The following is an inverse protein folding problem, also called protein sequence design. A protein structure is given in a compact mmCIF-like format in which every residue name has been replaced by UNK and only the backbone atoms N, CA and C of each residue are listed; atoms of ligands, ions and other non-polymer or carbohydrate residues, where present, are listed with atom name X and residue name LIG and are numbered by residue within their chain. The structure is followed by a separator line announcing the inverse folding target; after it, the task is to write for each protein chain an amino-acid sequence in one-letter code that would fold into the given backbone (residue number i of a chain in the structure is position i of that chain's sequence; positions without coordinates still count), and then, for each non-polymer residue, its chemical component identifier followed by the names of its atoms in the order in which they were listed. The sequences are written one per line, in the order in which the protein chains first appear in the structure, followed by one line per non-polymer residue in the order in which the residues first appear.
data_IF_326828364325
#
_entry.id   IF_326828364325
#
_cell.length_a   1.000
_cell.length_b   1.000
_cell.length_c   1.000
_cell.angle_alpha   90.00
_cell.angle_beta   90.00
_cell.angle_gamma   90.00
#
_symmetry.space_group_name_H-M   'P 1'
#
loop_
_entity.id
_entity.type
_entity.pdbx_description
1 polymer ?
#
# COMPACT_ATOMS: atom_id res chain seq x y z
N UNK A 1 25.97 1.09 3.42
CA UNK A 1 25.04 0.83 3.71
C UNK A 1 24.60 0.59 4.88
N UNK A 2 23.10 1.36 5.26
CA UNK A 2 22.93 1.32 6.16
C UNK A 2 22.37 0.41 6.85
N UNK A 3 22.85 -0.53 8.00
CA UNK A 3 22.37 -1.67 8.22
C UNK A 3 21.51 -1.34 9.62
N UNK A 4 20.46 -1.67 9.20
CA UNK A 4 19.03 -1.87 10.25
C UNK A 4 18.97 -3.54 10.86
N UNK A 5 19.06 -3.32 11.85
CA UNK A 5 19.01 -5.16 12.54
C UNK A 5 17.86 -5.63 12.41
N UNK A 6 18.01 -6.95 11.69
CA UNK A 6 16.57 -7.41 11.42
C UNK A 6 16.04 -8.85 12.75
N UNK A 7 15.56 -8.05 13.55
CA UNK A 7 14.93 -8.77 14.81
C UNK A 7 13.82 -7.42 15.63
N UNK A 8 12.88 -7.91 15.65
CA UNK A 8 11.82 -7.17 16.61
C UNK A 8 12.04 -6.63 17.30
N UNK A 9 13.00 -6.96 18.47
CA UNK A 9 13.37 -6.72 19.84
C UNK A 9 14.00 -5.76 20.00
N UNK A 10 14.70 -5.20 18.50
CA UNK A 10 15.80 -3.87 18.38
C UNK A 10 14.76 -2.69 17.90
N UNK A 11 13.41 -2.95 17.84
CA UNK A 11 12.68 -1.66 17.43
C UNK A 11 11.33 -1.74 18.46
N UNK A 12 11.37 -0.07 19.11
CA UNK A 12 9.87 -0.02 19.50
C UNK A 12 9.20 0.73 18.34
N UNK A 13 8.00 -0.27 18.62
CA UNK A 13 6.92 0.77 17.75
C UNK A 13 5.98 2.14 18.85
N UNK A 14 6.22 3.31 18.39
CA UNK A 14 5.77 4.50 18.92
C UNK A 14 4.07 4.54 18.08
N UNK A 15 3.99 4.76 16.86
CA UNK A 15 2.70 5.87 16.65
C UNK A 15 2.34 4.69 15.57
N UNK A 16 1.21 4.69 15.55
CA UNK A 16 0.13 3.79 13.99
C UNK A 16 -0.31 4.94 13.18
N UNK A 17 0.32 4.99 12.04
CA UNK A 17 0.52 6.31 10.81
C UNK A 17 -0.19 5.45 9.39
N UNK A 18 -0.78 3.83 9.36
CA UNK A 18 -0.97 3.66 7.88
C UNK A 18 -1.90 2.48 8.86
N UNK A 19 -2.99 2.48 8.04
CA UNK A 19 -4.00 1.53 7.71
C UNK A 19 -4.06 0.82 6.36
N UNK A 20 -4.04 -0.59 5.95
CA UNK A 20 -4.01 -1.23 4.59
C UNK A 20 -5.19 -2.02 4.98
N UNK A 21 -5.10 -2.68 3.75
CA UNK A 21 -6.71 -4.31 3.63
C UNK A 21 -5.94 -5.20 4.77
N UNK A 22 -4.69 -5.42 4.40
CA UNK A 22 -3.85 -6.41 4.92
C UNK A 22 -2.30 -5.63 5.71
N UNK A 23 -2.51 -4.84 6.09
CA UNK A 23 -1.43 -3.87 6.82
C UNK A 23 -1.26 -3.16 7.86
N UNK A 24 -0.35 -2.71 8.46
CA UNK A 24 0.00 -1.34 9.19
C UNK A 24 0.95 -0.76 9.06
N UNK A 25 0.74 0.50 9.50
CA UNK A 25 2.33 1.36 9.03
C UNK A 25 2.63 1.64 10.88
N UNK A 26 3.47 1.77 11.36
CA UNK A 26 3.72 2.68 12.02
C UNK A 26 5.40 3.28 11.96
N UNK A 27 5.38 4.18 12.90
CA UNK A 27 6.41 5.24 13.33
C UNK A 27 6.99 4.04 14.49
N UNK A 28 8.62 3.63 14.30
CA UNK A 28 8.96 2.87 15.10
C UNK A 28 10.52 3.24 15.69
N UNK A 29 10.99 4.00 17.02
CA UNK A 29 12.42 4.00 16.97
C UNK A 29 13.36 2.93 17.07
N UNK A 30 14.27 2.44 16.35
CA UNK A 30 15.26 1.80 16.30
C UNK A 30 16.39 1.82 17.45
N UNK A 31 16.99 0.78 18.57
CA UNK A 31 17.28 0.46 19.38
C UNK A 31 18.44 1.14 19.77
N UNK A 32 19.26 0.29 18.38
CA UNK A 32 20.60 0.42 18.33
C UNK A 32 20.85 1.55 17.83
N UNK A 33 20.55 2.84 17.06
CA UNK A 33 21.10 3.89 16.66
C UNK A 33 19.91 5.25 16.92
N UNK A 34 19.18 4.71 17.88
CA UNK A 34 18.07 5.46 17.96
C UNK A 34 17.04 6.65 16.75
N UNK A 35 17.56 6.04 15.79
CA UNK A 35 16.97 6.58 14.70
C UNK A 35 15.31 6.04 14.39
N UNK A 36 14.86 7.38 13.66
CA UNK A 36 12.78 6.55 13.73
C UNK A 36 12.91 6.34 12.22
N UNK A 37 12.55 5.29 11.92
CA UNK A 37 11.65 4.47 10.63
C UNK A 37 10.37 4.45 10.66
N UNK A 38 10.24 3.96 9.41
CA UNK A 38 9.01 3.97 9.11
C UNK A 38 9.45 1.93 9.15
N UNK A 39 8.28 1.07 10.02
CA UNK A 39 8.12 -0.45 9.80
C UNK A 39 6.68 -0.45 8.84
N UNK A 40 5.91 -1.28 8.28
CA UNK A 40 5.19 -1.73 7.15
C UNK A 40 4.81 -3.29 8.06
N UNK A 41 3.96 -3.43 8.54
CA UNK A 41 3.59 -4.64 9.23
C UNK A 41 2.37 -5.35 8.18
N UNK A 42 3.08 -6.75 6.92
CA UNK A 42 1.91 -7.02 6.54
C UNK A 42 1.49 -8.32 6.71
N UNK A 43 0.15 -8.72 7.01
CA UNK A 43 -0.20 -9.69 7.95
C UNK A 43 -0.66 -10.66 6.74
N UNK A 44 -0.02 -11.87 7.00
CA UNK A 44 0.44 -12.87 5.78
C UNK A 44 -0.96 -13.97 5.93
N UNK A 45 -2.04 -13.77 6.86
CA UNK A 45 -2.69 -14.73 7.47
C UNK A 45 -4.16 -14.29 6.08
N UNK A 46 -4.25 -15.39 5.48
CA UNK A 46 -5.56 -15.03 4.91
C UNK A 46 -5.47 -14.90 3.64
N UNK A 47 -4.22 -15.29 2.80
CA UNK A 47 -4.14 -15.63 1.62
C UNK A 47 -2.68 -16.20 0.73
N UNK A 48 -2.90 -16.92 -0.23
CA UNK A 48 -1.57 -17.34 -0.83
C UNK A 48 -1.09 -16.75 -1.54
N UNK A 49 -0.34 -15.89 -0.47
CA UNK A 49 0.99 -15.06 -1.41
C UNK A 49 1.89 -15.47 -2.23
N UNK A 50 2.33 -14.67 -3.01
CA UNK A 50 3.31 -15.08 -3.75
C UNK A 50 4.33 -14.52 -3.23
N UNK A 51 5.16 -15.55 -2.40
CA UNK A 51 6.34 -15.02 -1.29
C UNK A 51 7.73 -15.01 -2.26
N UNK A 52 7.76 -15.43 -3.61
CA UNK A 52 8.90 -15.16 -4.78
C UNK A 52 8.44 -14.08 -5.06
N UNK A 53 7.35 -13.15 -5.96
CA UNK A 53 6.94 -12.26 -6.22
C UNK A 53 7.83 -11.51 -5.32
N UNK A 54 7.08 -11.45 -4.18
CA UNK A 54 7.22 -10.70 -3.30
C UNK A 54 9.02 -10.31 -3.06
N UNK A 55 9.25 -11.41 -2.55
CA UNK A 55 10.92 -11.29 -2.42
C UNK A 55 11.92 -11.00 -3.52
N UNK A 56 11.55 -11.19 -4.42
CA UNK A 56 11.55 -10.08 -6.11
C UNK A 56 11.49 -8.81 -6.00
N UNK A 57 10.59 -8.37 -5.33
CA UNK A 57 10.18 -6.85 -5.66
C UNK A 57 11.14 -6.04 -4.64
N UNK A 58 11.31 -6.92 -3.13
CA UNK A 58 12.05 -6.45 -2.24
C UNK A 58 13.59 -6.57 -2.70
N UNK A 59 14.22 -7.61 -3.34
CA UNK A 59 15.15 -7.77 -3.90
C UNK A 59 15.59 -6.40 -4.67
N UNK A 60 14.88 -5.78 -5.62
CA UNK A 60 14.75 -5.03 -6.36
C UNK A 60 14.61 -3.44 -6.06
N UNK A 61 13.94 -3.57 -4.89
CA UNK A 61 13.66 -2.65 -3.84
C UNK A 61 15.15 -1.32 -3.07
N UNK A 62 16.07 -2.76 -3.02
CA UNK A 62 17.00 -2.72 -2.18
C UNK A 62 18.26 -2.15 -3.00
N UNK A 63 18.33 -2.23 -4.53
CA UNK A 63 19.09 -2.47 -5.36
C UNK A 63 18.64 -0.72 -6.00
N UNK A 64 17.38 -1.20 -5.97
CA UNK A 64 17.02 0.66 -6.70
C UNK A 64 17.20 2.14 -5.94
N UNK A 65 18.34 2.93 -6.24
CA UNK A 65 18.04 4.00 -5.78
C UNK A 65 17.81 4.99 -6.38
N UNK A 66 16.91 5.81 -5.85
CA UNK A 66 16.34 7.22 -6.60
C UNK A 66 16.01 8.33 -5.50
N UNK A 67 16.41 9.39 -6.17
CA UNK A 67 15.47 10.59 -4.98
C UNK A 67 13.84 10.62 -4.66
N UNK A 68 13.48 10.27 -5.54
CA UNK A 68 11.83 10.34 -5.53
C UNK A 68 11.81 8.77 -5.51
N UNK A 69 12.27 7.94 -4.81
CA UNK A 69 12.17 6.33 -4.18
C UNK A 69 12.35 6.94 -2.49
N UNK A 70 11.40 5.67 -1.63
CA UNK A 70 11.53 5.96 -0.42
C UNK A 70 12.48 4.71 0.03
N UNK A 71 13.92 5.15 0.90
CA UNK A 71 14.50 3.62 1.03
C UNK A 71 14.10 2.68 1.80
N UNK A 72 14.78 1.99 1.16
CA UNK A 72 14.11 0.44 1.79
C UNK A 72 15.71 -0.14 2.43
N UNK A 73 15.26 -0.35 3.60
CA UNK A 73 16.58 -1.46 4.73
C UNK A 73 16.38 -2.53 4.38
N UNK A 74 15.21 -3.39 4.69
CA UNK A 74 15.24 -5.05 4.55
C UNK A 74 13.55 -5.44 4.91
N UNK A 75 13.68 -6.16 4.99
CA UNK A 75 12.36 -7.14 5.82
C UNK A 75 12.75 -8.67 6.61
N UNK A 76 11.78 -8.66 7.38
CA UNK A 76 11.99 -10.03 7.92
C UNK A 76 10.73 -10.32 8.84
N UNK A 77 10.62 -11.62 9.02
CA UNK A 77 9.31 -12.29 9.04
C UNK A 77 8.88 -12.33 11.38
N UNK A 78 7.83 -11.77 11.58
CA UNK A 78 7.72 -11.55 12.93
C UNK A 78 6.46 -12.75 13.14
N UNK A 79 6.43 -14.07 13.90
CA UNK A 79 5.11 -14.78 13.70
C UNK A 79 5.28 -14.87 12.23
N UNK A 80 3.34 -14.59 12.21
CA UNK A 80 2.79 -14.60 10.58
C UNK A 80 3.24 -13.40 10.11
N UNK A 81 3.80 -12.32 10.81
CA UNK A 81 3.92 -11.46 9.49
C UNK A 81 4.74 -10.67 9.02
N UNK A 82 5.21 -9.94 7.85
CA UNK A 82 6.24 -9.60 7.07
C UNK A 82 6.46 -8.27 7.55
N UNK A 83 7.40 -7.68 8.11
CA UNK A 83 7.67 -6.11 8.32
C UNK A 83 8.75 -5.87 7.71
N UNK A 84 8.38 -4.51 6.97
CA UNK A 84 9.11 -4.19 6.26
C UNK A 84 9.54 -2.53 6.48
N UNK A 85 11.16 -2.75 6.73
CA UNK A 85 12.22 -1.27 7.09
C UNK A 85 11.96 -0.31 6.22
N UNK A 86 11.43 0.56 6.24
CA UNK A 86 11.97 1.58 5.63
C UNK A 86 12.11 3.33 6.10
N UNK A 87 12.80 4.02 5.33
CA UNK A 87 12.88 5.19 5.45
C UNK A 87 11.21 6.06 5.74
N UNK A 88 11.23 6.84 6.73
CA UNK A 88 10.18 7.76 7.41
C UNK A 88 10.33 8.86 6.80
N UNK A 89 8.91 9.32 6.27
CA UNK A 89 7.81 10.08 5.72
C UNK A 89 7.41 10.56 6.07
N UNK A 90 7.59 11.85 7.00
CA UNK A 90 7.09 12.23 8.09
C UNK A 90 5.52 13.24 8.04
N UNK A 91 5.36 13.54 6.90
CA UNK A 91 4.34 14.41 5.91
C UNK A 91 3.17 13.28 5.68
N UNK A 92 3.39 11.93 5.32
CA UNK A 92 2.44 11.09 5.42
C UNK A 92 1.99 11.01 3.34
N UNK A 93 0.75 10.35 3.36
CA UNK A 93 0.73 9.78 1.80
C UNK A 93 -0.45 11.04 1.45
N UNK A 94 -0.31 11.10 0.17
CA UNK A 94 -1.17 12.08 -0.38
C UNK A 94 -2.54 11.78 -0.39
N UNK A 95 -2.98 10.38 -0.18
CA UNK A 95 -4.32 10.08 0.34
C UNK A 95 -4.76 10.43 1.83
N UNK A 96 -3.71 10.21 2.68
CA UNK A 96 -3.90 10.74 3.91
C UNK A 96 -4.34 12.26 4.15
N UNK A 97 -3.67 12.99 2.94
CA UNK A 97 -3.85 14.62 3.09
C UNK A 97 -5.08 15.06 2.28
N UNK A 98 -5.47 14.12 1.40
CA UNK A 98 -6.55 14.58 0.59
C UNK A 98 -7.98 13.53 2.00
N UNK A 99 -8.31 12.92 1.96
CA UNK A 99 -8.86 12.46 3.48
C UNK A 99 -9.06 13.40 4.23
N UNK A 100 -7.80 13.73 4.77
CA UNK A 100 -7.50 14.96 5.75
C UNK A 100 -8.24 16.32 5.72
N UNK A 101 -7.62 16.69 4.54
CA UNK A 101 -7.88 18.47 4.45
C UNK A 101 -8.48 18.56 3.12
N UNK A 102 -8.62 17.16 2.13
CA UNK A 102 -8.56 17.97 1.17
C UNK A 102 -9.62 17.27 0.17
N UNK A 103 -10.82 17.35 0.77
CA UNK A 103 -11.90 15.88 0.32
C UNK A 103 -12.50 16.37 -0.89
N UNK A 104 -12.02 17.55 -1.20
CA UNK A 104 -12.16 18.19 -2.60
C UNK A 104 -11.50 18.18 -3.74
N UNK A 105 -10.20 17.47 -3.00
CA UNK A 105 -8.92 17.78 -3.80
C UNK A 105 -8.06 19.41 -4.03
N UNK A 106 -7.21 19.55 -4.45
CA UNK A 106 -6.22 20.00 -4.56
C UNK A 106 -6.54 21.22 -5.67
N UNK A 107 -7.18 22.48 -5.79
CA UNK A 107 -7.30 23.85 -6.88
C UNK A 107 -5.86 24.27 -7.55
N UNK A 108 -5.02 23.67 -6.59
CA UNK A 108 -3.70 24.25 -6.92
C UNK A 108 -3.11 23.82 -8.28
N UNK A 109 -3.34 23.86 -9.27
CA UNK A 109 -2.69 23.15 -10.75
C UNK A 109 -0.72 23.15 -10.18
N UNK A 110 -0.07 24.50 -9.50
CA UNK A 110 1.11 24.43 -9.51
C UNK A 110 1.22 23.15 -8.73
N UNK A 111 0.69 23.58 -7.31
CA UNK A 111 0.84 22.16 -6.46
C UNK A 111 0.52 21.04 -7.34
N UNK A 112 -0.61 20.32 -7.65
CA UNK A 112 -0.36 19.03 -8.76
C UNK A 112 0.39 18.96 -9.61
N UNK A 113 1.23 19.73 -10.33
CA UNK A 113 2.47 19.29 -11.32
C UNK A 113 3.29 19.21 -10.70
N UNK A 114 3.69 20.05 -9.22
CA UNK A 114 4.76 19.75 -8.30
C UNK A 114 4.98 18.37 -7.09
N UNK A 115 3.71 17.72 -7.36
CA UNK A 115 3.66 16.37 -6.31
C UNK A 115 3.84 15.51 -7.63
N UNK A 116 2.99 15.79 -9.04
CA UNK A 116 3.55 14.60 -9.72
C UNK A 116 4.35 14.43 -10.70
N UNK A 117 5.46 15.64 -10.86
CA UNK A 117 6.22 15.77 -11.77
C UNK A 117 7.15 14.97 -10.94
N UNK A 118 7.77 14.71 -9.66
CA UNK A 118 8.83 13.95 -8.64
C UNK A 118 8.01 12.46 -9.19
N UNK A 119 7.16 12.08 -9.01
CA UNK A 119 6.50 10.59 -9.14
C UNK A 119 6.94 10.34 -10.61
N UNK A 120 6.39 10.99 -11.89
CA UNK A 120 6.73 10.90 -12.84
C UNK A 120 8.57 10.93 -13.60
N UNK A 121 9.22 11.64 -12.63
CA UNK A 121 10.69 11.60 -12.55
C UNK A 121 11.12 9.92 -12.19
N UNK A 122 10.56 9.37 -11.22
CA UNK A 122 10.79 8.32 -10.75
C UNK A 122 10.62 7.31 -11.70
N UNK A 123 9.46 7.40 -12.31
CA UNK A 123 8.76 6.43 -13.34
C UNK A 123 9.81 6.17 -14.49
N UNK A 124 9.75 7.89 -14.89
CA UNK A 124 10.70 7.67 -15.85
C UNK A 124 11.98 6.98 -15.87
N UNK A 125 12.60 7.04 -15.13
CA UNK A 125 14.51 6.37 -14.05
C UNK A 125 13.70 4.89 -14.15
N UNK A 126 12.64 4.21 -13.85
CA UNK A 126 12.42 2.81 -13.44
C UNK A 126 12.03 2.17 -14.95
N UNK A 127 11.06 3.16 -15.31
CA UNK A 127 11.03 2.77 -16.97
C UNK A 127 11.85 2.17 -17.59
N UNK A 128 12.84 3.33 -17.93
CA UNK A 128 13.94 3.00 -18.56
C UNK A 128 14.96 1.84 -18.07
N UNK A 129 14.52 1.43 -16.75
CA UNK A 129 15.62 0.27 -16.60
C UNK A 129 14.46 -0.98 -16.52
N UNK A 130 13.71 -0.80 -17.65
CA UNK A 130 12.60 -1.83 -18.15
C UNK A 130 12.20 -2.70 -16.63
N UNK A 131 11.45 -2.10 -15.60
CA UNK A 131 11.02 -2.41 -14.58
C UNK A 131 9.53 -1.60 -14.49
N UNK A 132 8.18 -2.06 -13.93
CA UNK A 132 6.93 -1.20 -13.99
C UNK A 132 6.90 -1.50 -11.80
N UNK A 133 5.85 -0.57 -11.83
CA UNK A 133 5.82 -0.43 -10.30
C UNK A 133 4.10 -1.17 -10.35
N UNK A 134 3.34 -1.32 -10.74
CA UNK A 134 2.21 -2.25 -10.80
C UNK A 134 1.18 -1.82 -10.20
N UNK A 135 1.57 -0.82 -9.40
CA UNK A 135 0.84 -0.70 -7.86
C UNK A 135 0.99 0.72 -7.44
N UNK A 136 1.15 1.53 -8.50
CA UNK A 136 1.46 3.07 -8.17
C UNK A 136 0.03 3.77 -8.06
N UNK A 137 -0.01 4.34 -6.58
CA UNK A 137 -1.20 4.79 -5.62
C UNK A 137 -1.22 6.24 -4.87
N UNK A 138 -2.17 6.91 -4.86
CA UNK A 138 -1.97 8.08 -3.82
C UNK A 138 -1.41 7.54 -2.45
N UNK A 139 -1.84 6.22 -2.08
CA UNK A 139 -1.04 5.71 -0.47
C UNK A 139 0.21 5.67 -0.57
N UNK A 140 0.85 5.52 -1.98
CA UNK A 140 1.77 4.69 -2.20
C UNK A 140 2.52 5.88 -2.71
N UNK A 141 2.34 7.20 -2.57
CA UNK A 141 3.01 8.95 -2.52
C UNK A 141 3.18 9.52 -1.06
N UNK A 142 4.04 9.31 -0.82
CA UNK A 142 4.42 10.32 0.25
C UNK A 142 5.29 11.44 0.06
N UNK A 143 4.74 12.50 1.22
CA UNK A 143 5.37 13.64 0.93
C UNK A 143 6.05 14.06 2.54
N UNK A 144 7.41 14.43 2.64
CA UNK A 144 7.84 14.90 3.73
C UNK A 144 7.29 16.17 4.08
N UNK A 145 7.62 16.50 5.29
CA UNK A 145 7.52 17.56 5.81
C UNK A 145 8.60 19.22 5.03
N UNK A 146 9.40 18.75 4.37
CA UNK A 146 10.25 19.53 3.86
C UNK A 146 9.80 19.86 2.76
N UNK A 147 8.35 19.05 2.22
CA UNK A 147 7.60 18.25 0.88
C UNK A 147 8.72 18.28 -0.24
N UNK A 148 9.14 17.16 0.11
CA UNK A 148 10.11 16.31 -1.22
C UNK A 148 9.15 15.00 -1.23
N UNK A 149 8.90 14.70 -2.17
CA UNK A 149 8.01 14.14 -2.64
C UNK A 149 8.45 12.61 -3.25
N UNK A 150 8.13 11.06 -2.67
CA UNK A 150 8.69 10.23 -2.53
C UNK A 150 7.63 9.05 -2.85
N UNK A 151 8.35 7.55 -3.97
CA UNK A 151 6.75 6.94 -3.99
C UNK A 151 7.70 5.85 -3.19
N UNK A 152 6.65 4.99 -2.71
CA UNK A 152 6.83 3.61 -1.72
C UNK A 152 6.33 2.70 -2.19
N UNK A 153 6.01 1.12 -2.10
CA UNK A 153 5.80 0.13 -2.10
C UNK A 153 6.16 -0.48 -3.42
N UNK A 154 7.42 -0.97 -4.08
CA UNK A 154 8.56 -1.57 -5.00
C UNK A 154 8.22 -3.23 -4.32
N UNK A 155 7.33 -3.53 -3.36
CA UNK A 155 6.94 -5.02 -3.09
C UNK A 155 6.40 -5.82 -4.42
N UNK A 156 5.75 -4.96 -4.93
CA UNK A 156 4.68 -5.81 -6.31
C UNK A 156 5.61 -5.52 -7.58
N UNK A 157 6.61 -4.64 -7.60
CA UNK A 157 7.34 -4.29 -8.79
C UNK A 157 8.49 -5.45 -9.35
N UNK A 158 8.32 -5.59 -10.67
CA UNK A 158 9.27 -6.23 -11.69
C UNK A 158 9.66 -6.12 -12.51
N UNK A 159 10.45 -6.54 -13.24
CA UNK A 159 11.38 -6.12 -14.52
C UNK A 159 10.68 -7.20 -15.32
N UNK A 160 10.35 -6.41 -16.80
CA UNK A 160 9.74 -6.96 -17.94
C UNK A 160 11.01 -7.91 -18.83
N UNK A 161 11.98 -7.55 -18.61
CA UNK A 161 13.42 -8.29 -19.16
C UNK A 161 13.93 -9.55 -18.20
N UNK A 162 13.67 -11.08 -18.36
CA UNK A 162 14.39 -11.69 -17.12
C UNK A 162 14.75 -12.72 -18.14
N UNK A 163 16.23 -12.81 -17.85
CA UNK A 163 16.88 -14.13 -19.14
C UNK A 163 16.96 -13.58 -20.54
N UNK A 164 17.31 -12.73 -20.98
CA UNK A 164 16.84 -11.54 -22.24
C UNK A 164 15.93 -11.93 -22.81
N UNK A 165 14.60 -12.17 -22.41
CA UNK A 165 13.09 -12.59 -23.06
C UNK A 165 12.48 -11.25 -22.20
N UNK A 166 11.59 -10.48 -22.89
CA UNK A 166 10.68 -9.91 -22.64
C UNK A 166 9.24 -10.68 -22.24
N UNK A 167 9.48 -10.75 -20.92
CA UNK A 167 8.07 -11.32 -20.23
C UNK A 167 6.83 -10.66 -20.12
N UNK A 168 5.45 -11.55 -20.79
CA UNK A 168 4.32 -10.30 -20.29
C UNK A 168 4.06 -10.72 -19.09
N UNK A 169 4.09 -9.47 -17.84
CA UNK A 169 3.86 -9.85 -17.08
C UNK A 169 2.36 -10.80 -16.40
N UNK A 170 2.26 -11.64 -16.66
CA UNK A 170 0.85 -12.17 -16.11
C UNK A 170 0.78 -12.48 -14.32
N UNK A 171 -0.55 -11.49 -13.52
CA UNK A 171 -0.31 -11.86 -12.32
C UNK A 171 -1.65 -12.04 -11.79
N UNK A 172 -2.18 -12.77 -10.96
CA UNK A 172 -3.43 -12.90 -10.64
C UNK A 172 -3.97 -11.72 -10.02
N UNK A 173 -5.07 -11.28 -11.06
CA UNK A 173 -5.43 -10.02 -10.26
C UNK A 173 -6.79 -10.46 -9.50
N UNK A 174 -5.70 -9.87 -8.16
CA UNK A 174 -6.48 -9.99 -6.95
C UNK A 174 -7.42 -8.72 -6.74
N UNK A 175 -8.78 -8.46 -7.47
CA UNK A 175 -9.39 -7.08 -7.42
C UNK A 175 -9.12 -6.62 -8.36
N UNK A 176 -9.87 -5.62 -9.26
CA UNK A 176 -9.42 -5.03 -10.02
C UNK A 176 -9.73 -2.98 -9.32
N UNK A 177 -8.87 -2.63 -9.40
CA UNK A 177 -8.16 -1.38 -8.54
C UNK A 177 -8.80 -0.02 -9.51
N UNK A 178 -9.28 0.89 -8.76
CA UNK A 178 -9.79 1.78 -9.93
C UNK A 178 -8.26 2.36 -10.95
N UNK A 179 -7.24 2.09 -10.06
CA UNK A 179 -6.00 2.77 -11.06
C UNK A 179 -5.57 1.62 -12.00
N UNK A 180 -6.44 0.35 -12.07
CA UNK A 180 -6.20 -0.36 -13.06
C UNK A 180 -5.96 -0.20 -14.38
N UNK A 181 -5.19 -0.65 -15.07
CA UNK A 181 -5.32 -0.02 -16.38
C UNK A 181 -6.06 -1.03 -17.10
N UNK A 182 -6.85 -0.74 -18.09
CA UNK A 182 -7.75 -1.77 -19.25
C UNK A 182 -6.67 -2.78 -19.52
N UNK A 183 -5.88 -3.02 -20.41
CA UNK A 183 -4.85 -4.29 -20.70
C UNK A 183 -4.60 -4.69 -20.11
N UNK A 184 -4.28 -4.17 -18.41
CA UNK A 184 -4.20 -5.33 -17.09
C UNK A 184 -5.16 -6.35 -16.98
N UNK A 185 -6.55 -5.82 -17.14
CA UNK A 185 -8.12 -6.37 -16.72
C UNK A 185 -7.97 -7.56 -17.82
N UNK A 186 -7.71 -6.89 -19.01
CA UNK A 186 -8.17 -8.02 -20.26
C UNK A 186 -6.64 -9.17 -20.53
N UNK A 187 -6.12 -9.44 -19.63
CA UNK A 187 -4.81 -10.36 -19.40
C UNK A 187 -3.45 -10.12 -19.95
N UNK A 188 -3.80 -8.87 -20.93
CA UNK A 188 -2.89 -8.94 -21.74
C UNK A 188 -1.01 -8.40 -20.96
N UNK A 189 -1.32 -8.38 -20.02
CA UNK A 189 -0.05 -7.86 -18.89
C UNK A 189 0.17 -6.65 -18.51
N UNK A 190 0.61 -6.41 -17.47
CA UNK A 190 0.96 -4.84 -16.98
C UNK A 190 1.87 -4.59 -18.17
N UNK A 191 2.17 -3.59 -18.64
CA UNK A 191 3.22 -2.81 -19.56
C UNK A 191 3.67 -1.11 -18.41
N UNK A 192 4.71 -0.69 -18.88
CA UNK A 192 5.11 0.22 -18.21
C UNK A 192 4.48 1.76 -18.57
N UNK A 193 3.38 1.41 -19.61
CA UNK A 193 2.21 2.12 -19.86
C UNK A 193 1.34 1.97 -18.50
N UNK A 194 0.87 0.90 -18.47
CA UNK A 194 -0.13 0.81 -17.38
C UNK A 194 0.08 1.70 -15.91
N UNK A 195 1.43 2.29 -15.59
CA UNK A 195 1.74 2.82 -14.50
C UNK A 195 1.62 4.28 -15.07
N UNK A 196 1.05 4.70 -16.40
CA UNK A 196 0.89 6.26 -16.81
C UNK A 196 -0.57 6.15 -16.64
N UNK A 197 -1.46 5.13 -17.27
CA UNK A 197 -2.71 5.05 -16.34
C UNK A 197 -3.12 5.48 -14.91
N UNK A 198 -2.38 4.65 -14.20
CA UNK A 198 -2.37 4.77 -12.69
C UNK A 198 -2.53 6.43 -12.58
N UNK A 199 -0.70 7.22 -12.94
CA UNK A 199 -0.74 7.84 -12.59
C UNK A 199 -2.07 9.21 -13.45
N UNK A 200 -2.74 9.12 -14.25
CA UNK A 200 -3.78 9.72 -14.82
C UNK A 200 -4.74 9.51 -13.88
N UNK A 201 -5.21 8.50 -13.24
CA UNK A 201 -5.99 8.35 -12.44
C UNK A 201 -5.73 8.97 -11.19
N UNK A 202 -4.77 8.95 -10.57
CA UNK A 202 -3.85 9.52 -9.06
C UNK A 202 -4.15 11.40 -9.72
N UNK A 203 -3.70 11.93 -10.71
CA UNK A 203 -3.99 12.79 -11.16
C UNK A 203 -5.64 13.58 -11.68
N UNK A 204 -6.97 12.63 -11.12
CA UNK A 204 -7.76 12.84 -10.73
C UNK A 204 -8.31 12.93 -9.75
N UNK A 205 -7.78 12.04 -9.07
CA UNK A 205 -8.26 11.99 -7.68
C UNK A 205 -7.61 13.22 -6.56
N UNK A 206 -6.36 13.41 -6.63
CA UNK A 206 -5.83 14.84 -6.52
C UNK A 206 -6.86 15.98 -6.56
N UNK A 207 -7.07 15.75 -7.85
CA UNK A 207 -7.83 17.13 -8.24
C UNK A 207 -9.30 17.03 -7.91
N UNK A 208 -10.20 16.24 -7.55
CA UNK A 208 -11.03 16.19 -7.52
C UNK A 208 -11.39 15.68 -5.53
N UNK A 209 -10.19 15.01 -5.17
CA UNK A 209 -10.13 14.16 -3.95
C UNK A 209 -10.64 12.90 -4.04
N UNK A 210 -11.64 12.42 -4.82
CA UNK A 210 -11.73 10.80 -5.22
C UNK A 210 -11.41 10.75 -6.55
N UNK A 211 -10.68 8.94 -6.24
CA UNK A 211 -10.40 8.85 -7.36
C UNK A 211 -11.87 8.03 -8.35
N UNK A 212 -11.66 7.87 -9.52
CA UNK A 212 -13.10 7.82 -9.94
C UNK A 212 -13.37 6.41 -10.04
N UNK A 213 -14.95 6.14 -10.23
CA UNK A 213 -15.34 4.85 -9.70
C UNK A 213 -15.12 4.29 -8.48
N UNK A 214 -14.72 4.63 -7.36
CA UNK A 214 -14.13 4.26 -6.31
C UNK A 214 -15.17 3.70 -5.43
N UNK A 215 -16.58 4.09 -5.87
CA UNK A 215 -17.61 3.75 -4.77
C UNK A 215 -18.24 2.66 -5.37
N UNK A 216 -18.00 2.02 -6.57
CA UNK A 216 -18.54 1.31 -7.32
C UNK A 216 -17.93 -0.20 -6.97
N UNK A 217 -18.43 -1.22 -6.86
CA UNK A 217 -17.99 -2.67 -6.85
C UNK A 217 -16.73 -2.79 -7.64
N UNK A 218 -16.26 -4.03 -7.37
CA UNK A 218 -14.97 -4.86 -8.39
C UNK A 218 -15.83 -4.95 -9.63
N UNK A 219 -16.39 -5.78 -10.04
CA UNK A 219 -17.71 -5.84 -11.27
C UNK A 219 -18.14 -4.91 -12.16
N UNK A 220 -18.46 -3.72 -11.46
CA UNK A 220 -18.41 -2.33 -12.01
C UNK A 220 -17.97 -1.42 -12.38
N UNK A 221 -16.83 -1.44 -11.74
CA UNK A 221 -15.14 -0.61 -11.94
C UNK A 221 -14.78 -1.61 -13.26
N UNK A 222 -14.34 -2.82 -13.33
CA UNK A 222 -14.08 -3.65 -14.30
C UNK A 222 -14.42 -3.04 -15.64
N UNK A 223 -16.15 -3.31 -15.73
CA UNK A 223 -16.82 -2.57 -16.28
C UNK A 223 -16.85 -1.29 -16.85
N UNK A 224 -16.63 -0.41 -16.24
CA UNK A 224 -16.33 0.75 -16.30
C UNK A 224 -15.15 1.08 -17.11
N UNK A 225 -13.98 0.37 -16.79
CA UNK A 225 -12.80 0.74 -16.81
C UNK A 225 -12.58 0.24 -18.55
N UNK A 226 -13.41 -1.24 -18.86
CA UNK A 226 -12.85 -1.87 -20.01
C UNK A 226 -14.29 -1.50 -20.99
N UNK A 227 -14.64 -1.14 -20.87
CA UNK A 227 -16.00 -0.97 -21.41
C UNK A 227 -16.71 0.72 -21.73
N UNK A 228 -16.73 1.65 -20.71
CA UNK A 228 -16.95 2.89 -20.03
C UNK A 228 -15.93 4.05 -21.17
N UNK A 229 -16.90 5.12 -21.13
CA UNK A 229 -15.46 6.17 -21.80
C UNK A 229 -14.31 6.03 -20.79
N UNK A 230 -13.08 6.74 -20.88
CA UNK A 230 -12.27 6.95 -19.80
C UNK A 230 -12.66 8.14 -18.81
N UNK A 231 -12.31 8.05 -17.83
CA UNK A 231 -12.38 8.85 -16.86
C UNK A 231 -12.00 10.45 -17.51
N UNK A 232 -13.03 11.16 -16.88
CA UNK A 232 -12.70 12.83 -17.50
C UNK A 232 -12.63 13.64 -16.09
N UNK A 233 -12.29 15.06 -15.84
CA UNK A 233 -12.62 15.76 -14.95
C UNK A 233 -13.69 16.07 -15.26
N UNK A 234 -14.93 16.57 -14.31
CA UNK A 234 -16.03 17.05 -14.17
C UNK A 234 -15.62 18.56 -14.91
N UNK A 235 -16.51 19.24 -15.83
CA UNK A 235 -16.84 20.20 -16.89
C UNK A 235 -16.25 21.36 -15.76
N UNK A 236 -17.29 21.15 -14.87
CA UNK A 236 -17.49 22.47 -13.99
C UNK A 236 -16.54 22.31 -12.62
N UNK A 237 -14.89 21.42 -12.69
CA UNK A 237 -14.02 21.95 -12.03
C UNK A 237 -13.11 23.15 -11.98
N UNK A 238 -13.22 23.61 -13.43
CA UNK A 238 -12.02 24.67 -13.55
C UNK A 238 -10.82 24.80 -13.81
N UNK A 239 -10.38 23.37 -13.84
CA UNK A 239 -9.37 23.43 -14.51
C UNK A 239 -8.93 23.69 -15.70
N UNK A 240 -7.65 23.97 -15.77
CA UNK A 240 -7.05 24.58 -17.20
C UNK A 240 -7.12 23.36 -18.45
N UNK A 241 -6.88 23.61 -19.53
CA UNK A 241 -7.14 22.89 -20.69
C UNK A 241 -5.67 21.95 -21.12
N UNK A 242 -4.35 22.99 -20.16
CA UNK A 242 -3.03 21.89 -20.24
C UNK A 242 -3.48 20.96 -19.00
N UNK A 243 -3.85 21.03 -18.03
CA UNK A 243 -4.22 19.76 -17.32
C UNK A 243 -4.83 18.92 -17.63
N UNK A 244 -6.35 19.05 -17.89
CA UNK A 244 -6.91 18.23 -18.74
C UNK A 244 -6.34 17.36 -19.97
N UNK A 245 -5.47 17.97 -20.85
CA UNK A 245 -5.17 17.04 -22.15
C UNK A 245 -3.87 16.19 -21.11
N UNK A 246 -3.00 16.86 -20.23
CA UNK A 246 -2.21 15.52 -19.57
C UNK A 246 -2.94 14.72 -18.77
N UNK A 247 -4.09 14.47 -18.23
CA UNK A 247 -5.14 13.42 -17.97
C UNK A 247 -5.09 12.76 -19.25
N UNK A 248 -6.08 13.29 -20.14
CA UNK A 248 -6.55 12.59 -21.46
C UNK A 248 -5.01 11.89 -22.08
N UNK A 249 -3.87 12.68 -22.13
CA UNK A 249 -3.24 11.45 -22.75
C UNK A 249 -2.87 10.24 -21.89
N UNK A 250 -2.54 10.87 -20.27
CA UNK A 250 -2.40 9.41 -19.62
C UNK A 250 -3.46 8.31 -19.57
N UNK A 251 -4.90 8.24 -19.89
CA UNK A 251 -5.84 7.77 -19.87
C UNK A 251 -6.55 7.02 -21.27
N UNK A 252 -5.52 7.27 -22.22
CA UNK A 252 -5.78 6.56 -23.48
C UNK A 252 -6.03 5.34 -23.06
N UNK A 253 -7.44 4.55 -23.55
CA UNK A 253 -7.41 3.12 -23.49
C UNK A 253 -6.61 2.21 -23.89
N UNK A 254 -6.47 2.90 -25.77
CA UNK A 254 -5.09 1.71 -25.89
C UNK A 254 -3.43 2.25 -25.34
N UNK A 255 -2.78 1.42 -25.06
CA UNK A 255 -1.60 1.42 -24.34
C UNK A 255 -0.44 2.30 -25.12
N UNK A 256 -0.85 1.59 -26.46
CA UNK A 256 0.39 1.68 -27.48
C UNK A 256 -0.02 3.90 -27.76
N UNK A 257 -0.88 4.27 -27.58
CA UNK A 257 -0.83 5.82 -27.57
C UNK A 257 -1.30 6.58 -26.24
N UNK A 258 -0.30 6.30 -24.89
CA UNK A 258 -0.11 6.52 -24.03
C UNK A 258 1.48 6.64 -24.32
N UNK A 259 1.56 8.49 -24.13
CA UNK A 259 3.40 8.08 -24.19
C UNK A 259 3.95 8.18 -23.11
N UNK A 260 5.19 7.80 -22.77
CA UNK A 260 5.85 7.03 -21.98
C UNK A 260 6.33 8.44 -20.85
N UNK A 261 6.77 8.23 -19.86
CA UNK A 261 7.16 8.51 -18.45
C UNK A 261 7.92 9.99 -19.09
N UNK A 262 8.72 9.51 -19.86
CA UNK A 262 9.81 10.68 -20.09
C UNK A 262 9.52 12.01 -20.91
N UNK A 263 8.17 11.44 -21.84
CA UNK A 263 7.59 12.14 -23.13
C UNK A 263 6.33 13.39 -21.81
N UNK A 264 6.07 12.36 -20.80
CA UNK A 264 5.17 13.61 -20.15
C UNK A 264 6.07 14.10 -19.22
N UNK A 265 7.46 14.24 -19.51
CA UNK A 265 8.10 15.11 -18.02
C UNK A 265 8.38 16.82 -19.11
N UNK A 266 8.06 16.73 -20.27
CA UNK A 266 8.36 17.69 -21.65
C UNK A 266 6.96 18.65 -21.40
N UNK A 267 5.68 17.83 -20.84
CA UNK A 267 4.58 18.26 -21.09
C UNK A 267 4.28 19.49 -20.45
N UNK A 268 3.41 20.76 -21.27
CA UNK A 268 3.59 22.08 -20.82
C UNK A 268 2.79 22.43 -19.26
N UNK A 269 2.48 21.22 -18.55
CA UNK A 269 1.62 21.13 -17.18
C UNK A 269 3.04 21.13 -16.49
N UNK A 270 3.87 21.08 -16.84
CA UNK A 270 4.88 20.88 -15.43
C UNK A 270 6.13 22.02 -15.93
N UNK A 271 5.39 22.48 -16.91
CA UNK A 271 6.63 24.04 -16.59
C UNK A 271 6.46 24.75 -15.74
N UNK A 272 5.60 25.18 -14.83
CA UNK A 272 5.01 25.68 -13.74
C UNK A 272 5.37 24.69 -12.73
N UNK A 273 5.67 23.53 -12.72
CA UNK A 273 6.00 22.65 -11.17
C UNK A 273 7.33 23.66 -10.77
N UNK A 274 6.96 23.32 -9.43
CA UNK A 274 7.87 23.96 -8.29
C UNK A 274 8.61 22.84 -7.60
N UNK A 275 9.40 24.02 -6.38
CA UNK A 275 10.18 22.61 -5.75
C UNK A 275 9.52 22.61 -4.23
N UNK A 276 10.23 21.59 -3.64
CA UNK A 276 10.34 21.11 -2.53
C UNK A 276 9.79 22.25 -1.23
N UNK A 277 10.15 23.56 -1.51
CA UNK A 277 9.98 24.69 -0.66
C UNK A 277 8.92 25.50 -0.42
N UNK A 278 8.23 25.62 -1.78
CA UNK A 278 6.60 25.46 -2.33
C UNK A 278 6.10 24.50 -2.05
N UNK A 279 5.59 23.12 -1.96
CA UNK A 279 4.90 22.13 -1.47
C UNK A 279 4.87 22.31 -0.16
N UNK A 280 6.31 22.46 0.77
CA UNK A 280 6.39 22.90 2.37
C UNK A 280 5.47 24.18 2.63
N UNK A 281 5.66 25.24 1.74
CA UNK A 281 4.89 25.96 2.00
C UNK A 281 3.33 26.48 1.92
N UNK A 282 3.09 25.92 0.79
CA UNK A 282 1.57 25.70 0.73
C UNK A 282 1.07 25.00 1.49
N UNK A 283 1.47 23.49 1.28
CA UNK A 283 0.65 22.46 1.89
C UNK A 283 1.22 21.73 3.51
N UNK A 284 2.28 21.44 3.17
CA UNK A 284 2.88 21.00 4.94
C UNK A 284 2.63 21.74 5.83
N UNK A 285 3.11 23.15 5.90
CA UNK A 285 2.93 24.03 6.80
C UNK A 285 1.76 24.15 7.85
N UNK A 286 0.60 23.75 6.81
CA UNK A 286 -0.74 23.69 7.40
C UNK A 286 -1.03 22.85 7.83
N UNK A 287 -0.66 21.47 8.16
CA UNK A 287 -0.61 20.00 8.30
C UNK A 287 -0.37 19.65 9.85
N UNK A 288 -1.29 19.36 10.31
CA UNK A 288 -0.55 18.72 11.91
C UNK A 288 0.24 17.44 11.51
N UNK A 289 1.15 16.80 12.43
CA UNK A 289 1.94 15.60 12.49
C UNK A 289 1.15 14.78 11.78
N UNK A 290 1.52 13.59 11.51
CA UNK A 290 1.37 12.59 10.51
C UNK A 290 0.48 11.49 11.24
N UNK A 291 0.81 11.85 13.05
CA UNK A 291 0.34 10.78 13.67
C UNK A 291 -0.60 11.52 14.36
N UNK A 292 -0.79 12.79 14.44
CA UNK A 292 -2.56 13.07 14.42
C UNK A 292 -3.89 13.55 13.93
N UNK A 293 -2.97 13.15 11.97
CA UNK A 293 -3.77 13.46 11.24
C UNK A 293 -4.52 11.93 11.11
N UNK A 294 -3.93 11.03 11.14
CA UNK A 294 -3.89 9.65 11.38
C UNK A 294 -4.94 8.98 12.25
N UNK A 295 -4.67 9.89 13.79
CA UNK A 295 -5.76 9.68 14.65
C UNK A 295 -6.89 10.24 14.74
N UNK A 296 -6.90 11.73 13.73
CA UNK A 296 -8.06 12.35 13.70
C UNK A 296 -8.85 11.85 12.86
N UNK A 297 -8.44 10.88 11.68
CA UNK A 297 -9.33 10.39 10.62
C UNK A 297 -9.47 8.73 11.07
N UNK A 298 -9.40 8.12 12.41
CA UNK A 298 -9.06 6.61 13.00
C UNK A 298 -9.92 6.88 14.11
N UNK A 299 -9.90 7.75 14.66
CA UNK A 299 -10.02 7.84 16.23
C UNK A 299 -11.34 7.24 16.45
N UNK A 300 -12.42 8.05 16.00
CA UNK A 300 -13.89 7.37 15.70
C UNK A 300 -14.27 5.83 15.51
N UNK A 301 -13.53 5.36 15.27
CA UNK A 301 -13.90 3.73 14.56
C UNK A 301 -12.84 3.34 15.71
N UNK A 302 -11.85 3.56 16.58
CA UNK A 302 -11.22 2.91 17.44
C UNK A 302 -11.92 3.37 18.67
N UNK A 303 -12.40 4.48 19.37
CA UNK A 303 -13.49 4.70 20.43
C UNK A 303 -14.86 3.90 20.13
N UNK A 304 -15.38 3.39 18.53
CA UNK A 304 -16.27 2.92 18.61
C UNK A 304 -16.18 1.33 19.11
N UNK A 305 -15.21 1.10 18.24
CA UNK A 305 -14.38 -0.65 18.97
C UNK A 305 -14.41 -0.62 20.15
N UNK A 306 -13.57 0.08 20.74
CA UNK A 306 -13.75 0.05 22.48
C UNK A 306 -14.67 0.16 22.90
N UNK A 307 -15.93 0.93 22.44
CA UNK A 307 -16.77 1.21 23.32
C UNK A 307 -18.06 -0.62 23.09
N UNK A 308 -18.01 -0.86 22.03
CA UNK A 308 -18.65 -2.49 21.48
C UNK A 308 -17.91 -3.17 22.24
N UNK A 309 -16.57 -3.45 22.01
CA UNK A 309 -15.97 -4.39 23.13
C UNK A 309 -16.24 -4.52 24.72
N UNK A 310 -16.16 -2.68 25.45
CA UNK A 310 -16.58 -2.24 27.00
C UNK A 310 -18.46 -2.90 26.93
N UNK A 311 -19.30 -2.82 26.21
CA UNK A 311 -20.35 -2.96 26.26
C UNK A 311 -20.50 -4.67 26.17
N UNK A 312 -19.61 -5.38 25.32
CA UNK A 312 -19.83 -6.74 25.07
C UNK A 312 -19.13 -7.48 26.53
N UNK A 313 -17.88 -6.71 27.10
CA UNK A 313 -17.64 -7.30 28.03
C UNK A 313 -18.84 -7.58 29.46
N UNK A 314 -19.28 -5.70 29.34
CA UNK A 314 -20.15 -5.37 30.26
C UNK A 314 -21.36 -6.78 30.72
N UNK A 315 -21.78 -7.48 29.66
CA UNK A 315 -22.87 -8.10 29.05
C UNK A 315 -22.38 -9.43 29.61
N UNK A 316 -21.08 -9.85 29.35
CA UNK A 316 -21.21 -10.81 30.27
C UNK A 316 -20.21 -11.00 31.52
N UNK A 317 -20.03 -10.37 32.01
CA UNK A 317 -19.37 -10.18 33.32
C UNK A 317 -17.51 -10.83 33.42
N UNK A 318 -17.48 -10.16 32.40
CA UNK A 318 -16.17 -10.82 32.21
C UNK A 318 -14.54 -9.83 32.31
N UNK A 319 -14.70 -9.56 33.96
CA UNK A 319 -13.16 -8.64 34.02
C UNK A 319 -12.13 -8.67 33.76
N UNK A 320 -11.70 -8.27 32.23
CA UNK A 320 -10.81 -8.23 31.66
C UNK A 320 -10.01 -6.77 32.04
N UNK A 321 -8.49 -6.07 32.27
CA UNK A 321 -7.97 -5.22 32.19
C UNK A 321 -7.56 -4.38 30.84
N UNK A 322 -8.19 -3.74 29.77
CA UNK A 322 -8.08 -3.43 28.43
C UNK A 322 -6.72 -2.67 28.63
N UNK A 323 -6.05 -2.15 29.26
CA UNK A 323 -4.84 -1.54 29.16
C UNK A 323 -3.64 -2.61 29.11
N UNK A 324 -4.04 -3.58 29.66
CA UNK A 324 -3.32 -5.23 29.95
C UNK A 324 -3.40 -6.07 28.70
N UNK A 325 -4.72 -6.22 27.86
CA UNK A 325 -4.96 -6.49 27.04
C UNK A 325 -4.34 -5.45 25.30
N UNK A 326 -4.17 -4.40 25.55
CA UNK A 326 -3.33 -3.61 24.25
C UNK A 326 -1.86 -3.07 24.77
N UNK A 327 -1.63 -3.81 26.08
CA UNK A 327 -0.27 -3.87 26.10
C UNK A 327 0.47 -5.43 26.13
N UNK A 328 -0.12 -6.52 26.13
CA UNK A 328 0.75 -7.79 25.81
C UNK A 328 0.22 -8.20 25.08
N UNK A 329 1.37 -8.42 23.64
CA UNK A 329 1.44 -9.29 22.45
C UNK A 329 1.42 -10.42 22.98
N UNK A 330 0.60 -11.24 22.58
CA UNK A 330 0.91 -12.83 22.85
C UNK A 330 2.10 -13.77 23.28
N UNK A 331 2.85 -13.62 24.20
CA UNK A 331 3.83 -14.10 25.08
C UNK A 331 3.11 -15.85 24.84
N UNK A 332 3.75 -16.45 24.09
CA UNK A 332 3.01 -17.74 23.94
C UNK A 332 3.78 -18.26 25.10
N UNK A 333 2.53 -18.85 26.08
CA UNK A 333 2.69 -19.90 27.66
C UNK A 333 2.00 -20.72 26.80
N UNK A 334 2.66 -22.66 26.35
CA UNK A 334 2.12 -23.01 26.41
C UNK A 334 1.79 -24.07 27.85
N UNK A 335 0.64 -24.21 27.92
CA UNK A 335 0.01 -24.65 29.22
C UNK A 335 0.53 -26.57 28.74
N UNK A 336 1.19 -27.30 29.38
CA UNK A 336 1.61 -28.46 29.42
C UNK A 336 0.65 -28.75 30.65
N UNK A 337 -0.36 -29.54 30.52
CA UNK A 337 -1.08 -30.43 30.71
C UNK A 337 -0.04 -31.45 31.20
N UNK A 338 0.64 -32.12 32.32
CA UNK A 338 1.27 -33.19 32.52
C UNK A 338 -0.36 -33.93 32.98
N UNK A 339 0.03 -35.30 32.88
CA UNK A 339 -0.12 -36.48 33.20
C UNK A 339 0.21 -37.86 32.61
N UNK A 340 0.65 -38.76 32.89
CA UNK A 340 1.73 -40.08 32.39
C UNK A 340 1.19 -40.94 31.94
N UNK A 341 2.22 -41.47 30.89
CA UNK A 341 2.72 -43.00 30.44
C UNK A 341 3.72 -43.02 29.86
N UNK A 342 4.75 -43.75 29.39
CA UNK A 342 5.32 -44.13 29.16
C UNK A 342 5.79 -45.11 27.69
N UNK A 343 7.00 -45.53 26.86
CA UNK A 343 6.98 -44.98 25.39
C UNK A 343 6.84 -45.91 24.19
N UNK A 344 6.84 -45.84 23.05
CA UNK A 344 6.54 -46.08 22.54
C UNK A 344 7.24 -45.26 21.00
N UNK A 345 8.49 -46.00 20.25
CA UNK A 345 9.08 -45.86 19.17
C UNK A 345 8.69 -45.82 17.87
N UNK A 346 9.52 -44.82 16.66
CA UNK A 346 8.48 -44.46 15.74
C UNK A 346 8.33 -45.32 14.49
N UNK A 347 7.67 -45.53 14.20
CA UNK A 347 7.02 -45.89 12.49
C UNK A 347 6.87 -44.78 11.28
N UNK A 348 7.54 -44.53 10.72
CA UNK A 348 7.21 -43.79 9.35
C UNK A 348 6.27 -44.90 8.12
N UNK A 349 4.98 -44.06 8.08
CA UNK A 349 4.27 -44.06 6.45
C UNK A 349 3.10 -43.23 5.90
N UNK A 350 3.39 -42.74 5.01
CA UNK A 350 2.81 -42.60 3.83
C UNK A 350 1.55 -43.01 3.38
N UNK A 351 0.50 -42.21 3.48
CA UNK A 351 -0.34 -41.88 2.21
C UNK A 351 -1.77 -42.53 2.69
N UNK A 352 -3.22 -41.94 1.72
CA UNK A 352 -4.19 -41.90 1.53
C UNK A 352 -5.71 -42.43 2.44
N UNK A 353 -6.19 -41.27 3.38
CA UNK A 353 -7.73 -41.61 3.81
C UNK A 353 -7.77 -42.78 3.97
N UNK A 354 -8.51 -42.84 5.18
CA UNK A 354 -10.18 -44.19 5.64
C UNK A 354 -10.98 -43.31 6.25
N UNK A 355 -12.33 -42.84 5.65
CA UNK A 355 -13.53 -42.55 5.93
C UNK A 355 -14.12 -43.62 6.74
N UNK A 356 -14.73 -43.59 8.21
CA UNK A 356 -15.57 -44.59 9.13
C UNK A 356 -17.06 -43.88 9.62
N UNK A 357 -17.84 -44.03 9.35
CA UNK A 357 -18.86 -43.46 9.68
C UNK A 357 -19.55 -44.13 11.40
N UNK A 358 -19.78 -43.01 12.26
CA UNK A 358 -20.61 -43.57 13.40
C UNK A 358 -21.74 -43.69 13.50
N UNK A 359 -22.05 -44.84 13.68
CA UNK A 359 -23.50 -44.83 14.26
C UNK A 359 -23.85 -45.22 15.41
N UNK A 360 -24.72 -44.32 16.18
CA UNK A 360 -25.31 -43.80 17.46
C UNK A 360 -26.32 -45.07 18.05
N UNK A 361 -26.21 -46.34 18.77
CA UNK A 361 -27.06 -46.10 19.40
C UNK A 361 -27.93 -45.47 20.46
N UNK A 362 -29.29 -45.86 20.54
CA UNK A 362 -30.27 -45.34 21.18
C UNK A 362 -30.63 -45.95 22.28
N UNK A 363 -30.61 -45.31 23.83
CA UNK A 363 -30.84 -46.24 24.73
C UNK A 363 -32.65 -46.04 25.25
N UNK A 364 -32.72 -47.12 25.63
CA UNK A 364 -33.87 -48.09 26.73
C UNK A 364 -33.27 -48.67 28.01
N UNK A 365 -34.08 -48.63 29.10
CA UNK A 365 -34.99 -48.99 29.45
C UNK A 365 -35.83 -46.96 29.96
#
# INVERSE_FOLDING_TARGET
MESFPLDRHQYKLLHKVGKGKNSDVYIARCRTDRRQIAIKINHLDGAPHDVMNLRRGHSNWMVTRHPNLVNYFGSFNVGSDLWELCELIDGGSVLNIIQYAFNHGFKDEVLLASILKPVLTFLAHFHKGHHIHRQIRTNGILISRKGLVKVSDLCFSSAMIEFGQRKNARFSVQGATCYTAPEVISESGYKESSDIWSLGIIAIEMATGKAPSSNLNDMEKMKAILVGPPPVLPKSSGFSQTFIDFIQLCLRKNPEKRPSAAQLLDHKFFKNAQDSSYIHRVLMKQLPPIEEMFASLHGEEVKKIEKTLSAFLSCHNWDFDIESLLADEPCTQSMFVESPLAPIEPTVQIGRFKLTRQLTPTPMP
#
